data_IF_398802757436
#
_entry.id   IF_398802757436
#
_cell.length_a   1.000
_cell.length_b   1.000
_cell.length_c   1.000
_cell.angle_alpha   90.00
_cell.angle_beta   90.00
_cell.angle_gamma   90.00
#
_symmetry.space_group_name_H-M   'P 1'
#
loop_
_entity.id
_entity.type
_entity.pdbx_description
1 polymer ?
#
# COMPACT_ATOMS: atom_id res chain seq x y z
N UNK A 1 17.14 -21.38 15.09
CA UNK A 1 15.92 -21.52 14.96
C UNK A 1 15.46 -20.37 13.71
N UNK A 2 15.35 -20.82 12.41
CA UNK A 2 14.78 -19.93 11.64
C UNK A 2 13.62 -19.02 12.23
N UNK A 3 12.99 -17.97 11.93
CA UNK A 3 11.97 -17.29 12.02
C UNK A 3 10.99 -17.90 11.38
N UNK A 4 9.63 -17.95 11.44
CA UNK A 4 8.76 -18.60 11.05
C UNK A 4 8.49 -17.28 9.92
N UNK A 5 7.96 -17.86 9.02
CA UNK A 5 7.32 -16.56 8.00
C UNK A 5 6.22 -15.64 8.78
N UNK A 6 5.17 -16.36 9.31
CA UNK A 6 4.49 -15.50 9.80
C UNK A 6 5.09 -14.34 11.34
N UNK A 7 6.09 -14.94 11.49
CA UNK A 7 7.11 -13.77 12.46
C UNK A 7 7.22 -12.68 11.62
N UNK A 8 7.97 -12.89 10.53
CA UNK A 8 7.93 -11.99 9.26
C UNK A 8 7.15 -10.92 9.21
N UNK A 9 5.86 -11.62 8.82
CA UNK A 9 4.62 -10.90 7.95
C UNK A 9 4.37 -9.65 9.47
N UNK A 10 4.21 -10.49 10.55
CA UNK A 10 3.61 -9.64 11.51
C UNK A 10 4.88 -8.30 11.83
N UNK A 11 5.67 -8.73 12.12
CA UNK A 11 6.73 -7.50 11.80
C UNK A 11 6.38 -6.24 10.95
N UNK A 12 6.37 -6.97 9.67
CA UNK A 12 6.07 -5.71 8.42
C UNK A 12 4.37 -5.31 8.86
N UNK A 13 3.69 -6.05 9.17
CA UNK A 13 2.39 -5.34 9.39
C UNK A 13 2.82 -4.14 10.46
N UNK A 14 3.03 -4.45 11.62
CA UNK A 14 3.65 -3.77 13.17
C UNK A 14 4.39 -2.52 12.36
N UNK A 15 5.47 -2.57 11.53
CA UNK A 15 6.06 -1.37 10.75
C UNK A 15 5.66 -0.72 9.79
N UNK A 16 4.73 -1.32 9.75
CA UNK A 16 3.63 -0.51 8.60
C UNK A 16 2.62 0.73 9.35
N UNK A 17 2.06 -0.29 10.42
CA UNK A 17 1.00 1.08 11.27
C UNK A 17 1.94 1.73 12.49
N UNK A 18 3.03 1.48 12.83
CA UNK A 18 3.82 2.14 13.55
C UNK A 18 4.81 3.27 12.76
N UNK A 19 5.33 2.95 11.85
CA UNK A 19 6.44 3.78 11.06
C UNK A 19 5.93 4.02 9.58
N UNK A 20 4.64 4.01 9.21
CA UNK A 20 4.53 4.00 7.48
C UNK A 20 5.67 3.11 6.97
N UNK A 21 6.22 2.33 7.11
CA UNK A 21 7.29 2.26 6.21
C UNK A 21 7.10 1.93 4.87
N UNK A 22 7.48 2.11 3.48
CA UNK A 22 7.52 1.68 2.45
C UNK A 22 7.93 0.72 2.18
N UNK A 23 8.71 0.00 2.62
CA UNK A 23 9.44 -0.96 2.29
C UNK A 23 8.37 -2.59 2.81
N UNK A 24 7.60 -2.22 4.03
CA UNK A 24 6.82 -2.74 4.67
C UNK A 24 5.59 -2.67 4.03
N UNK A 25 5.14 -1.82 3.08
CA UNK A 25 4.08 -1.79 2.58
C UNK A 25 4.25 -2.40 1.13
N UNK A 26 5.25 -1.89 0.59
CA UNK A 26 5.60 -3.13 -0.49
C UNK A 26 6.07 -4.43 -0.66
N UNK A 27 6.03 -5.24 0.93
CA UNK A 27 6.28 -6.53 1.23
C UNK A 27 4.81 -6.72 1.41
N UNK A 28 3.71 -6.17 1.95
CA UNK A 28 2.24 -6.66 2.71
C UNK A 28 1.55 -6.65 1.02
N UNK A 29 1.67 -5.62 0.21
CA UNK A 29 0.85 -5.65 -1.08
C UNK A 29 1.74 -6.58 -1.99
N UNK A 30 2.87 -7.28 -1.88
CA UNK A 30 3.48 -8.41 -2.37
C UNK A 30 3.23 -9.39 -2.52
N UNK A 31 2.83 -9.86 -0.76
CA UNK A 31 2.25 -11.20 -0.05
C UNK A 31 0.62 -11.30 -0.57
N UNK A 32 0.18 -10.36 -1.08
CA UNK A 32 -1.71 -10.21 -1.76
C UNK A 32 -2.60 -9.52 -0.78
N UNK A 33 -1.82 -8.64 0.77
CA UNK A 33 -2.53 -8.21 1.65
C UNK A 33 -3.02 -6.94 0.39
N UNK A 34 -4.06 -6.20 0.92
CA UNK A 34 -4.84 -5.05 0.39
C UNK A 34 -5.12 -4.12 1.56
N UNK A 35 -4.77 -2.99 1.31
CA UNK A 35 -4.30 -1.64 2.27
C UNK A 35 -5.71 -0.08 2.05
N UNK A 36 -6.69 -0.75 3.10
CA UNK A 36 -7.46 0.83 3.17
C UNK A 36 -6.57 1.74 3.48
N UNK A 37 -6.83 3.32 3.35
CA UNK A 37 -6.33 4.15 4.42
C UNK A 37 -6.92 5.58 3.30
N UNK A 38 -6.94 6.61 4.54
CA UNK A 38 -7.61 8.18 4.05
C UNK A 38 -6.48 8.88 3.73
N UNK A 39 -6.24 10.23 3.13
CA UNK A 39 -5.65 10.98 3.11
C UNK A 39 -6.24 12.59 2.44
N UNK A 40 -6.30 13.64 3.49
CA UNK A 40 -7.21 14.73 3.17
C UNK A 40 -8.42 14.74 2.93
N UNK A 41 -9.12 13.23 3.67
CA UNK A 41 -10.68 13.25 3.91
C UNK A 41 -11.10 12.26 2.82
N UNK A 42 -10.34 12.02 1.74
CA UNK A 42 -10.48 10.69 0.65
C UNK A 42 -10.18 9.34 1.47
N UNK A 43 -11.45 8.52 0.99
CA UNK A 43 -10.38 6.76 0.97
C UNK A 43 -9.84 6.79 -0.49
N UNK A 44 -9.02 5.82 0.10
CA UNK A 44 -7.98 5.09 -1.06
C UNK A 44 -7.92 3.64 -0.77
N UNK A 45 -7.93 2.95 -1.77
CA UNK A 45 -7.50 0.93 -1.76
C UNK A 45 -6.52 0.89 -2.39
N UNK A 46 -5.36 0.34 -1.76
CA UNK A 46 -4.34 -0.25 -2.74
C UNK A 46 -4.28 -1.71 -2.80
N UNK A 47 -4.80 -2.59 -3.74
CA UNK A 47 -4.97 -4.04 -4.07
C UNK A 47 -3.74 -3.99 -4.88
N UNK A 48 -3.49 -5.60 -5.05
CA UNK A 48 -2.94 -6.25 -6.02
C UNK A 48 -3.56 -7.64 -7.11
N UNK A 49 -3.92 -7.08 -8.07
CA UNK A 49 -4.67 -8.04 -9.19
C UNK A 49 -3.47 -8.47 -9.86
N UNK A 50 -3.64 -9.68 -10.14
CA UNK A 50 -2.70 -10.53 -11.27
C UNK A 50 -3.45 -11.05 -12.30
N UNK A 51 -4.28 -9.99 -12.87
CA UNK A 51 -4.84 -10.29 -13.92
C UNK A 51 -4.89 -9.30 -15.13
N UNK A 52 -4.39 -8.17 -14.53
CA UNK A 52 -4.78 -6.38 -15.26
C UNK A 52 -3.46 -5.87 -15.18
N UNK A 53 -3.49 -5.63 -13.84
CA UNK A 53 -2.79 -4.74 -13.21
C UNK A 53 -1.93 -5.21 -11.96
N UNK A 54 -0.87 -5.13 -11.99
CA UNK A 54 0.10 -5.72 -11.23
C UNK A 54 -0.21 -5.46 -9.57
N UNK A 55 -0.34 -4.06 -9.43
CA UNK A 55 -1.06 -3.26 -8.19
C UNK A 55 -2.03 -1.95 -8.73
N UNK A 56 -3.00 -1.84 -8.05
CA UNK A 56 -4.06 -0.59 -8.27
C UNK A 56 -3.78 0.18 -7.50
N UNK A 57 -3.82 1.36 -7.47
CA UNK A 57 -4.49 2.77 -6.83
C UNK A 57 -5.88 2.96 -6.48
N UNK A 58 -7.18 2.21 -6.21
CA UNK A 58 -8.45 3.07 -6.21
C UNK A 58 -8.46 4.33 -5.12
N UNK A 59 -9.82 5.13 -5.83
CA UNK A 59 -10.08 6.13 -5.23
C UNK A 59 -11.45 6.65 -5.62
N UNK A 60 -12.17 6.16 -4.65
CA UNK A 60 -14.16 5.39 -5.02
C UNK A 60 -14.21 5.17 -6.39
N UNK A 61 -15.05 5.34 -7.10
CA UNK A 61 -15.26 4.69 -8.75
C UNK A 61 -13.84 4.50 -9.54
N UNK A 62 -12.46 5.37 -9.34
CA UNK A 62 -11.49 5.67 -10.48
C UNK A 62 -10.33 4.33 -9.47
N UNK A 63 -10.10 3.83 -10.57
CA UNK A 63 -8.94 3.01 -10.20
C UNK A 63 -7.66 3.20 -11.52
N UNK A 64 -6.32 2.68 -11.10
CA UNK A 64 -5.35 3.31 -11.62
C UNK A 64 -4.63 2.10 -11.19
N UNK A 65 -3.76 1.37 -12.24
CA UNK A 65 -3.03 0.44 -12.16
C UNK A 65 -1.72 0.46 -12.19
N UNK A 66 -0.95 -0.48 -12.35
CA UNK A 66 0.49 -0.31 -12.51
C UNK A 66 0.83 -1.17 -12.16
N UNK A 67 2.46 -1.64 -13.50
CA UNK A 67 2.80 -2.66 -13.76
C UNK A 67 3.78 -3.03 -12.05
N UNK A 68 4.04 -2.43 -11.43
CA UNK A 68 4.71 -2.94 -10.14
C UNK A 68 4.61 -1.79 -9.47
N UNK A 69 5.01 -2.39 -7.96
CA UNK A 69 4.84 -1.82 -6.69
C UNK A 69 5.93 -0.58 -6.76
N UNK A 70 7.26 -0.82 -7.21
CA UNK A 70 7.83 0.59 -7.65
C UNK A 70 7.52 1.50 -7.76
N UNK A 71 6.84 1.44 -9.49
CA UNK A 71 6.20 2.36 -10.26
C UNK A 71 4.78 2.68 -9.49
N UNK A 72 4.24 2.24 -8.57
CA UNK A 72 3.17 2.97 -8.27
C UNK A 72 3.79 3.97 -7.11
N UNK A 73 4.67 3.44 -6.07
CA UNK A 73 5.35 4.35 -5.72
C UNK A 73 5.90 5.29 -6.07
N UNK A 74 6.39 5.91 -7.03
CA UNK A 74 7.25 7.02 -7.97
C UNK A 74 6.35 7.43 -8.67
N UNK A 75 4.94 6.88 -9.54
CA UNK A 75 4.18 7.32 -10.19
C UNK A 75 3.01 7.83 -9.68
N UNK A 76 2.39 7.29 -8.85
CA UNK A 76 0.57 7.57 -8.10
C UNK A 76 1.36 8.93 -7.18
N UNK A 77 -0.08 9.99 -7.84
CA UNK A 77 -0.63 10.96 -6.52
C UNK A 77 -1.74 10.56 -6.27
N UNK A 78 -2.00 11.28 -4.99
CA UNK A 78 -3.09 11.52 -4.01
C UNK A 78 -3.42 12.68 -3.85
N UNK A 79 -4.40 13.05 -4.71
CA UNK A 79 -4.91 14.50 -4.80
C UNK A 79 -4.02 15.32 -5.45
N UNK A 80 -3.31 14.58 -6.25
CA UNK A 80 -2.29 15.61 -7.08
C UNK A 80 -1.32 15.63 -6.44
N UNK A 81 -0.39 15.37 -5.14
CA UNK A 81 0.38 15.12 -4.60
C UNK A 81 1.20 14.22 -4.78
N UNK A 82 2.36 13.56 -5.12
CA UNK A 82 3.12 12.59 -5.41
C UNK A 82 2.79 11.39 -4.07
N UNK A 83 2.46 10.08 -4.27
CA UNK A 83 2.09 9.34 -3.14
C UNK A 83 3.51 9.02 -1.95
N UNK A 84 4.51 9.32 -2.53
CA UNK A 84 5.43 9.41 -1.47
C UNK A 84 6.10 10.18 -0.41
N UNK A 85 5.32 11.47 -0.63
CA UNK A 85 5.38 12.74 -0.16
C UNK A 85 3.79 12.97 0.61
N UNK A 86 3.27 12.58 -0.18
CA UNK A 86 1.89 12.35 0.51
C UNK A 86 1.64 11.21 1.96
N UNK A 87 2.16 10.31 1.83
CA UNK A 87 2.29 8.80 2.90
C UNK A 87 2.44 9.44 3.61
N UNK A 88 3.44 10.22 4.50
CA UNK A 88 3.60 10.01 6.37
C UNK A 88 1.94 11.00 6.80
N UNK A 89 1.44 11.55 5.89
CA UNK A 89 -0.01 12.10 6.06
C UNK A 89 -0.93 11.52 5.86
N UNK A 90 -1.07 9.92 5.58
CA UNK A 90 -2.05 9.42 5.72
C UNK A 90 -2.85 8.87 6.63
N UNK A 91 -4.11 8.35 6.61
CA UNK A 91 -4.47 7.95 8.00
C UNK A 91 -4.54 6.17 7.56
N UNK A 92 -3.73 5.12 7.90
CA UNK A 92 -3.98 3.81 7.73
C UNK A 92 -5.16 3.15 8.35
N UNK A 93 -6.07 2.75 7.33
CA UNK A 93 -7.59 1.62 7.47
C UNK A 93 -7.23 0.65 8.03
N UNK A 94 -7.94 -0.41 7.51
CA UNK A 94 -7.98 -2.09 7.27
C UNK A 94 -6.84 -2.35 6.45
N UNK A 95 -6.17 -3.51 6.76
CA UNK A 95 -5.42 -4.12 5.98
C UNK A 95 -6.16 -5.98 5.79
N UNK A 96 -6.50 -6.16 5.07
CA UNK A 96 -7.54 -7.18 4.26
C UNK A 96 -6.24 -7.98 4.43
#
# INVERSE_FOLDING_TARGET
MQPSPFDLHDRMVQELYEKKSLPALAYLIEAGRELEFTYRGREYFLSRDTQVAYVSLCQGERETGYGSIPLLLEQASLDGVPFRDAWPEVVLGTLF
#
